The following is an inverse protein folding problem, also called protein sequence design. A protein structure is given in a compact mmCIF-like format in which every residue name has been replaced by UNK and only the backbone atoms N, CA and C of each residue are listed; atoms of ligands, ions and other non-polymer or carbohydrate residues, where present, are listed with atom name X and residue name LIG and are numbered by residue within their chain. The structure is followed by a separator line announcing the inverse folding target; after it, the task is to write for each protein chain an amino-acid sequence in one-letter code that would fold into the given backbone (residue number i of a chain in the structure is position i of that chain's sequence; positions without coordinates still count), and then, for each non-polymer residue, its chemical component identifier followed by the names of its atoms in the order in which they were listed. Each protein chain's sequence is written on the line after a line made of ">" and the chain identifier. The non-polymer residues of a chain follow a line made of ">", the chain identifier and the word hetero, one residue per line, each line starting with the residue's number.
data_IF_783441890274
#
_entry.id   IF_783441890274
#
_cell.length_a   1.000
_cell.length_b   1.000
_cell.length_c   1.000
_cell.angle_alpha   90.00
_cell.angle_beta   90.00
_cell.angle_gamma   90.00
#
_symmetry.space_group_name_H-M   'P 1'
#
loop_
_entity.id
_entity.type
_entity.pdbx_description
1 polymer ?
#
# COMPACT_ATOMS: atom_id res chain seq x y z
N UNK A 1 4.11 3.42 10.57
CA UNK A 1 5.23 2.66 10.80
C UNK A 1 4.24 1.13 11.77
N UNK A 2 3.08 1.27 12.27
CA UNK A 2 2.60 -0.24 13.49
C UNK A 2 2.41 -1.24 12.15
N UNK A 3 1.52 -0.99 10.95
CA UNK A 3 0.97 -1.73 10.39
C UNK A 3 1.81 -2.46 9.53
N UNK A 4 3.22 -2.05 9.55
CA UNK A 4 4.61 -2.69 8.63
C UNK A 4 4.95 -4.02 9.80
N UNK A 5 4.77 -5.53 9.16
CA UNK A 5 5.08 -6.39 10.33
C UNK A 5 6.28 -6.63 10.38
N UNK A 6 6.64 -7.03 11.74
CA UNK A 6 7.93 -7.20 12.41
C UNK A 6 8.93 -8.64 11.45
N UNK A 7 8.02 -9.34 11.07
CA UNK A 7 8.69 -10.87 10.57
C UNK A 7 7.81 -11.40 9.29
N UNK A 8 8.14 -11.79 8.75
CA UNK A 8 7.25 -12.53 7.80
C UNK A 8 6.91 -11.77 6.05
N UNK A 9 6.31 -11.92 4.78
CA UNK A 9 6.40 -11.20 3.87
C UNK A 9 5.21 -10.17 3.95
N UNK A 10 5.87 -9.19 3.33
CA UNK A 10 4.49 -8.17 2.94
C UNK A 10 4.84 -7.71 1.60
N UNK A 11 3.67 -7.67 1.19
CA UNK A 11 3.76 -6.90 -0.09
C UNK A 11 3.24 -5.12 0.28
N UNK A 12 3.68 -4.20 -0.09
CA UNK A 12 2.97 -2.64 -0.09
C UNK A 12 3.00 -2.04 -1.65
N UNK A 13 1.75 -1.57 -1.63
CA UNK A 13 1.20 -1.20 -2.97
C UNK A 13 1.71 0.49 -2.68
N UNK A 14 1.99 1.06 -3.28
CA UNK A 14 2.17 2.13 -3.61
C UNK A 14 2.29 3.23 -4.76
N UNK A 15 1.28 4.96 -4.50
CA UNK A 15 2.01 5.27 -5.70
C UNK A 15 2.97 6.29 -5.87
N UNK A 16 3.18 6.29 -7.33
CA UNK A 16 4.71 7.06 -7.79
C UNK A 16 4.57 8.03 -8.27
N UNK A 17 5.07 8.93 -7.29
CA UNK A 17 5.28 10.30 -7.55
C UNK A 17 6.34 10.39 -8.99
N UNK A 18 6.17 11.76 -9.44
CA UNK A 18 7.78 12.04 -10.25
C UNK A 18 9.10 11.93 -9.76
N UNK A 19 9.16 11.95 -8.47
CA UNK A 19 10.03 12.15 -7.58
C UNK A 19 9.59 11.28 -6.32
N UNK A 20 10.02 10.36 -6.07
CA UNK A 20 9.28 9.59 -4.80
C UNK A 20 10.27 9.61 -3.21
N UNK A 21 10.40 10.73 -3.24
CA UNK A 21 11.11 11.36 -1.83
C UNK A 21 10.31 10.51 -0.97
N UNK A 22 9.17 10.63 -0.47
CA UNK A 22 8.65 10.76 0.43
C UNK A 22 8.63 8.80 0.87
N UNK A 23 8.43 8.48 -0.50
CA UNK A 23 9.16 6.46 -0.60
C UNK A 23 10.22 6.76 -0.43
N UNK A 24 11.52 6.93 -0.52
CA UNK A 24 13.20 6.63 -0.15
C UNK A 24 12.61 7.19 1.72
N UNK A 25 12.04 8.19 2.24
CA UNK A 25 11.85 8.32 3.75
C UNK A 25 11.46 7.34 4.58
N UNK A 26 10.02 6.28 3.76
CA UNK A 26 10.14 5.18 4.28
C UNK A 26 10.60 4.23 4.15
N UNK A 27 11.55 3.92 3.38
CA UNK A 27 12.36 2.54 3.46
C UNK A 27 13.05 2.85 4.10
N UNK A 28 13.91 4.19 4.71
CA UNK A 28 14.96 4.57 5.43
C UNK A 28 14.39 4.30 7.04
N UNK A 29 12.90 4.52 6.91
CA UNK A 29 12.45 4.74 8.36
C UNK A 29 12.46 3.22 8.35
N UNK A 30 11.26 2.17 7.79
CA UNK A 30 12.19 1.00 7.80
C UNK A 30 13.40 0.31 8.12
N UNK A 31 14.10 0.40 7.21
CA UNK A 31 15.57 0.12 7.84
C UNK A 31 15.93 0.03 9.06
N UNK A 32 15.87 1.41 9.24
CA UNK A 32 16.28 2.28 11.02
C UNK A 32 15.81 1.98 11.73
N UNK A 33 13.98 1.69 11.83
CA UNK A 33 13.60 1.58 12.99
C UNK A 33 12.71 0.11 13.36
N UNK A 34 12.43 -0.84 12.07
CA UNK A 34 12.11 -2.04 11.85
C UNK A 34 13.27 -3.34 11.82
N UNK A 35 14.78 -2.30 10.80
CA UNK A 35 15.78 -3.60 11.48
C UNK A 35 15.45 -4.26 9.42
N UNK A 36 14.22 -3.94 8.83
CA UNK A 36 13.72 -4.24 8.02
C UNK A 36 14.16 -4.48 6.34
N UNK A 37 14.74 -5.01 5.40
CA UNK A 37 15.17 -4.75 3.84
C UNK A 37 13.67 -4.57 3.35
N UNK A 38 13.43 -3.65 2.75
CA UNK A 38 12.30 -3.31 1.70
C UNK A 38 12.72 -3.58 0.34
N UNK A 39 12.11 -4.08 -0.73
CA UNK A 39 12.71 -4.71 -2.00
C UNK A 39 11.67 -3.80 -2.75
N UNK A 40 12.26 -2.63 -3.38
CA UNK A 40 12.04 -1.95 -4.58
C UNK A 40 11.88 -2.39 -5.79
N UNK A 41 11.04 -2.59 -6.57
CA UNK A 41 10.54 -2.83 -8.05
C UNK A 41 10.84 -1.00 -8.70
N UNK A 42 11.92 -1.33 -9.57
CA UNK A 42 12.07 -0.23 -10.40
C UNK A 42 12.05 -0.63 -12.25
N UNK A 43 11.96 0.27 -12.90
CA UNK A 43 12.15 0.14 -14.56
C UNK A 43 13.43 -0.03 -14.26
N UNK A 44 13.57 -0.92 -15.64
CA UNK A 44 15.61 -1.41 -16.33
C UNK A 44 15.69 0.10 -16.59
N UNK A 45 15.12 1.51 -16.99
CA UNK A 45 15.22 3.01 -17.23
C UNK A 45 16.15 3.34 -15.93
N UNK A 46 16.01 3.27 -14.93
CA UNK A 46 16.25 4.04 -13.72
C UNK A 46 18.09 3.16 -13.33
N UNK A 47 18.13 2.22 -13.65
CA UNK A 47 19.53 1.18 -13.71
C UNK A 47 20.39 1.75 -14.93
N UNK A 48 20.24 2.40 -15.59
CA UNK A 48 20.66 3.15 -16.82
C UNK A 48 21.39 4.60 -16.65
N UNK A 49 20.75 4.78 -15.36
CA UNK A 49 21.32 6.56 -15.52
C UNK A 49 22.52 6.49 -14.44
N UNK A 50 23.45 7.34 -14.73
CA UNK A 50 24.86 7.69 -13.60
C UNK A 50 24.26 8.08 -12.85
N UNK A 51 24.42 7.71 -11.37
CA UNK A 51 24.58 8.51 -10.25
C UNK A 51 23.53 8.20 -9.34
N UNK A 52 22.25 7.07 -10.08
CA UNK A 52 21.55 5.98 -9.11
C UNK A 52 22.12 4.90 -8.64
N UNK A 53 23.07 4.00 -9.34
CA UNK A 53 23.66 3.15 -8.68
C UNK A 53 23.63 2.85 -6.68
N UNK A 54 24.66 4.14 -6.59
CA UNK A 54 24.31 3.75 -4.70
C UNK A 54 22.86 4.36 -4.43
N UNK A 55 22.07 4.60 -4.59
CA UNK A 55 20.53 4.79 -3.81
C UNK A 55 19.99 3.18 -4.23
N UNK A 56 20.31 2.91 -5.88
CA UNK A 56 19.40 1.19 -6.11
C UNK A 56 20.15 0.45 -5.25
N UNK A 57 21.57 0.26 -4.74
CA UNK A 57 22.27 -0.66 -3.82
C UNK A 57 21.32 -0.59 -2.81
N UNK A 58 21.90 0.26 -1.80
CA UNK A 58 20.93 1.01 -0.63
C UNK A 58 19.76 0.44 -0.27
N UNK A 59 18.90 0.59 -1.46
CA UNK A 59 17.16 0.10 -1.30
C UNK A 59 16.73 -1.23 -1.80
N UNK A 60 17.97 -1.76 -1.88
CA UNK A 60 17.66 -3.07 -2.49
C UNK A 60 16.93 -3.60 -3.48
N UNK A 61 17.22 -2.13 -4.95
CA UNK A 61 16.23 -2.34 -6.14
C UNK A 61 16.36 -3.34 -6.59
N UNK A 62 15.23 -4.56 -6.71
CA UNK A 62 15.60 -5.81 -7.29
C UNK A 62 14.57 -5.45 -9.03
N UNK A 63 15.34 -6.28 -9.79
CA UNK A 63 14.42 -6.07 -11.42
C UNK A 63 13.12 -6.33 -10.96
N UNK A 64 12.72 -5.92 -12.31
CA UNK A 64 10.79 -5.94 -12.11
C UNK A 64 10.12 -7.15 -12.67
N UNK A 65 11.39 -8.63 -12.75
CA UNK A 65 11.00 -10.07 -13.52
C UNK A 65 9.54 -10.11 -11.94
N UNK A 66 9.06 -11.17 -12.85
CA UNK A 66 7.56 -11.10 -11.26
C UNK A 66 8.48 -12.22 -10.43
N UNK A 67 9.56 -13.52 -11.28
CA UNK A 67 9.73 -14.19 -10.36
C UNK A 67 10.73 -13.90 -9.45
N UNK A 68 11.69 -12.41 -9.67
CA UNK A 68 12.14 -12.03 -8.28
C UNK A 68 11.15 -11.42 -7.53
N UNK A 69 10.16 -10.89 -7.89
CA UNK A 69 9.14 -10.50 -6.38
C UNK A 69 8.61 -11.24 -5.82
N UNK A 70 8.71 -12.38 -6.75
CA UNK A 70 7.80 -13.38 -6.21
C UNK A 70 8.84 -14.27 -4.89
N UNK A 71 10.25 -14.47 -5.70
CA UNK A 71 11.32 -15.11 -4.44
C UNK A 71 11.16 -13.93 -3.27
N UNK A 72 11.84 -12.57 -3.33
CA UNK A 72 11.64 -11.77 -2.36
C UNK A 72 10.65 -11.94 -1.20
N UNK A 73 9.44 -11.73 -1.58
CA UNK A 73 8.62 -12.46 -0.77
C UNK A 73 8.28 -13.63 0.07
N UNK A 74 9.12 -14.81 -0.92
CA UNK A 74 9.19 -16.37 -0.36
C UNK A 74 9.99 -16.42 0.86
N UNK A 75 11.03 -15.28 0.73
CA UNK A 75 11.89 -15.42 1.34
C UNK A 75 12.17 -14.32 2.44
N UNK A 76 10.40 -14.38 2.80
CA UNK A 76 9.74 -13.20 4.23
C UNK A 76 10.58 -11.69 3.57
N UNK A 77 10.95 -11.15 2.51
CA UNK A 77 11.02 -10.10 3.08
C UNK A 77 9.75 -9.11 2.63
N UNK A 78 9.78 -7.72 2.77
CA UNK A 78 8.97 -6.84 2.61
C UNK A 78 9.21 -6.90 0.80
N UNK A 79 8.35 -6.23 0.00
CA UNK A 79 8.53 -6.05 -1.43
C UNK A 79 7.12 -4.57 -1.39
N UNK A 80 7.98 -3.54 -1.92
CA UNK A 80 7.54 -2.61 -2.80
C UNK A 80 7.27 -2.42 -3.79
N UNK A 81 6.30 -2.26 -4.84
CA UNK A 81 5.26 -1.68 -6.19
C UNK A 81 4.44 -0.73 -6.27
N UNK A 82 5.05 0.15 -7.26
CA UNK A 82 3.70 0.61 -7.39
C UNK A 82 3.41 0.02 -9.10
N UNK A 83 2.09 -0.06 -9.35
CA UNK A 83 1.71 -0.44 -9.81
C UNK A 83 1.45 -0.22 -11.39
N UNK A 84 1.61 1.47 -11.18
CA UNK A 84 1.49 2.12 -12.70
C UNK A 84 2.57 2.50 -12.63
N UNK A 85 3.91 2.72 -12.16
CA UNK A 85 5.01 2.45 -12.77
C UNK A 85 5.29 3.54 -13.47
N UNK A 86 6.58 3.89 -14.41
CA UNK A 86 6.77 5.12 -14.89
C UNK A 86 5.70 5.62 -15.30
N UNK A 87 4.38 5.49 -16.06
CA UNK A 87 3.29 5.85 -16.47
C UNK A 87 2.84 6.33 -15.41
N UNK A 88 2.59 6.19 -14.14
CA UNK A 88 2.25 6.59 -13.22
C UNK A 88 2.74 7.83 -12.65
N UNK A 89 4.36 7.47 -12.67
CA UNK A 89 4.96 8.88 -12.01
C UNK A 89 4.93 10.21 -13.14
N UNK A 90 5.15 9.98 -14.40
CA UNK A 90 4.77 11.04 -15.60
C UNK A 90 3.15 11.46 -15.39
N UNK A 91 2.13 10.79 -15.22
CA UNK A 91 0.63 11.13 -15.80
C UNK A 91 0.40 11.63 -14.19
N UNK A 92 0.97 11.40 -13.23
CA UNK A 92 0.38 11.72 -11.84
C UNK A 92 0.48 13.28 -11.56
N UNK A 93 -1.06 13.67 -10.95
CA UNK A 93 -1.08 14.73 -9.84
C UNK A 93 -1.46 14.89 -9.01
N UNK A 94 -1.45 16.23 -8.26
CA UNK A 94 -1.83 15.98 -6.67
C UNK A 94 -2.66 15.10 -5.76
N UNK A 95 -3.35 14.47 -6.43
CA UNK A 95 -4.96 13.70 -5.88
C UNK A 95 -3.99 12.46 -5.76
N UNK A 96 -2.66 11.83 -5.60
CA UNK A 96 -1.77 11.07 -5.03
C UNK A 96 -2.69 9.42 -5.80
N UNK A 97 -3.68 9.03 -6.67
CA UNK A 97 -4.75 8.05 -7.18
C UNK A 97 -3.69 7.00 -7.77
N UNK A 98 -3.81 5.93 -7.22
CA UNK A 98 -3.41 5.12 -7.97
C UNK A 98 -3.46 4.73 -9.36
N UNK A 99 -2.88 4.70 -9.90
CA UNK A 99 -2.97 4.71 -11.82
C UNK A 99 -2.04 3.40 -12.45
N UNK A 100 -2.76 1.74 -12.42
CA UNK A 100 -1.99 0.75 -12.52
C UNK A 100 -3.33 0.40 -13.91
N UNK A 101 -3.86 1.11 -14.26
CA UNK A 101 -4.82 1.11 -15.36
C UNK A 101 -5.38 -0.73 -16.02
N UNK A 102 -4.34 -1.43 -17.08
CA UNK A 102 -4.44 -2.54 -17.10
C UNK A 102 -3.33 -3.94 -16.43
N UNK A 103 -2.61 -3.15 -15.77
CA UNK A 103 -1.79 -3.99 -15.45
C UNK A 103 -1.83 -4.53 -13.94
N UNK A 104 -1.89 -5.86 -13.93
CA UNK A 104 -2.42 -6.73 -12.98
C UNK A 104 -0.92 -7.46 -12.30
N UNK A 105 0.28 -7.22 -12.76
CA UNK A 105 1.74 -8.05 -12.69
C UNK A 105 1.20 -8.28 -11.25
N UNK A 106 1.23 -7.04 -10.14
CA UNK A 106 1.68 -6.60 -9.09
C UNK A 106 0.61 -7.66 -8.41
N UNK A 107 -0.57 -7.90 -8.47
CA UNK A 107 -2.02 -8.72 -8.43
C UNK A 107 -1.34 -10.07 -8.38
N UNK A 108 -0.56 -10.39 -9.67
CA UNK A 108 -0.55 -11.80 -9.82
C UNK A 108 0.88 -12.02 -8.82
N UNK A 109 1.63 -11.20 -8.62
CA UNK A 109 3.18 -11.77 -7.24
C UNK A 109 2.20 -11.83 -5.93
N UNK A 110 1.05 -11.38 -5.84
CA UNK A 110 0.32 -11.44 -4.76
C UNK A 110 0.09 -12.63 -4.36
N UNK A 111 -0.69 -13.26 -5.27
CA UNK A 111 -1.30 -14.53 -5.66
C UNK A 111 -0.20 -15.81 -5.48
N UNK A 112 0.97 -15.17 -6.38
CA UNK A 112 1.89 -16.55 -6.56
C UNK A 112 2.95 -16.65 -5.09
N UNK A 113 3.05 -15.48 -4.44
CA UNK A 113 4.02 -15.35 -3.46
C UNK A 113 3.20 -16.22 -2.35
N UNK A 114 1.33 -16.48 -2.05
CA UNK A 114 0.43 -16.81 -1.26
C UNK A 114 0.21 -15.94 -0.60
N UNK A 115 0.75 -14.91 -0.50
CA UNK A 115 0.74 -13.01 0.08
C UNK A 115 -0.62 -12.87 0.49
N UNK A 116 -1.52 -13.52 -0.50
CA UNK A 116 -3.14 -13.20 -0.53
C UNK A 116 -3.83 -13.26 0.92
N UNK A 117 -3.25 -14.35 1.77
CA UNK A 117 -3.82 -14.33 3.05
C UNK A 117 -3.38 -13.01 3.80
N UNK A 118 -2.23 -12.89 4.53
CA UNK A 118 -1.57 -11.61 4.62
C UNK A 118 -2.28 -10.73 4.29
N UNK A 119 -2.48 -9.87 2.93
CA UNK A 119 -3.19 -8.61 1.98
C UNK A 119 -4.38 -9.31 2.32
N UNK A 120 -5.26 -9.63 2.61
CA UNK A 120 -6.37 -10.00 3.19
C UNK A 120 -6.35 -9.68 4.65
N UNK A 121 -5.94 -10.67 5.52
CA UNK A 121 -5.44 -9.77 7.06
C UNK A 121 -5.28 -8.38 7.18
N UNK A 122 -4.49 -7.76 6.14
CA UNK A 122 -4.14 -6.81 6.64
C UNK A 122 -5.03 -5.93 5.82
N UNK A 123 -5.58 -5.77 4.33
CA UNK A 123 -6.74 -4.89 4.39
C UNK A 123 -7.92 -5.07 5.33
N UNK A 124 -8.57 -6.40 5.87
CA UNK A 124 -9.43 -6.42 6.90
C UNK A 124 -9.26 -5.49 8.15
N UNK A 125 -7.73 -6.15 8.94
CA UNK A 125 -7.61 -5.04 10.22
C UNK A 125 -7.35 -3.65 9.80
N UNK A 126 -6.50 -3.52 8.66
CA UNK A 126 -5.97 -1.64 8.38
C UNK A 126 -6.80 -1.09 7.66
N UNK A 127 -6.99 -1.52 6.67
CA UNK A 127 -7.84 -0.50 5.99
C UNK A 127 -9.37 -0.34 6.02
N UNK A 128 -9.56 0.90 6.40
CA UNK A 128 -10.97 0.82 6.27
C UNK A 128 -11.11 1.36 4.89
N UNK A 129 -12.33 0.31 3.81
CA UNK A 129 -12.78 0.57 2.77
C UNK A 129 -14.09 0.60 3.08
N UNK A 130 -14.46 2.13 2.31
CA UNK A 130 -15.83 2.05 1.79
C UNK A 130 -16.02 1.02 0.53
N UNK A 131 -16.00 -0.24 0.52
CA UNK A 131 -16.17 -1.50 -0.54
C UNK A 131 -16.88 -0.81 -1.44
N UNK A 132 -18.09 -0.27 -1.61
CA UNK A 132 -19.45 -0.09 -2.43
C UNK A 132 -19.16 1.76 -2.00
N UNK A 133 -19.50 2.07 -3.58
CA UNK A 133 -19.45 3.64 -3.83
C UNK A 133 -20.88 3.84 -3.01
N UNK A 134 -22.10 3.33 -3.09
CA UNK A 134 -22.92 2.99 -2.42
C UNK A 134 -23.37 2.86 -1.17
N UNK A 135 -22.84 2.29 -0.33
CA UNK A 135 -22.86 2.42 0.79
C UNK A 135 -22.14 4.00 1.31
N UNK A 136 -21.15 4.06 1.12
CA UNK A 136 -20.43 5.29 1.19
C UNK A 136 -21.43 7.04 1.16
N UNK A 137 -22.15 6.60 0.05
CA UNK A 137 -23.75 7.28 -0.49
C UNK A 137 -24.55 7.88 0.70
N UNK A 138 -24.76 6.02 1.15
CA UNK A 138 -26.04 5.90 1.93
C UNK A 138 -25.14 6.63 3.21
N UNK A 139 -24.54 6.37 3.93
CA UNK A 139 -23.53 7.27 5.22
C UNK A 139 -23.81 8.35 5.23
N UNK A 140 -23.72 9.25 3.90
CA UNK A 140 -23.94 10.77 3.96
C UNK A 140 -24.87 11.11 4.34
N UNK A 141 -26.18 10.33 3.96
CA UNK A 141 -27.60 10.34 3.95
C UNK A 141 -28.59 9.74 5.63
N UNK A 142 -27.65 8.86 6.35
CA UNK A 142 -27.93 8.25 7.45
C UNK A 142 -27.19 9.47 8.75
N UNK A 143 -26.68 10.64 8.22
CA UNK A 143 -26.57 11.78 9.47
C UNK A 143 -27.18 12.93 9.58
N UNK A 144 -28.38 13.43 8.63
CA UNK A 144 -29.36 14.21 9.18
C UNK A 144 -30.21 13.58 9.88
N UNK A 145 -30.60 13.21 10.71
CA UNK A 145 -31.00 14.34 11.84
C UNK A 145 -30.60 14.48 13.11
N UNK A 146 -30.33 15.72 14.16
CA UNK A 146 -30.33 15.92 14.83
C UNK A 146 -31.52 16.91 15.58
N UNK A 147 -32.25 16.30 16.24
CA UNK A 147 -32.92 16.87 17.74
C UNK A 147 -34.32 17.49 17.37
N UNK A 148 -35.28 16.29 18.50
CA UNK A 148 -36.20 16.86 19.13
C UNK A 148 -36.42 15.35 19.65
N UNK A 149 -36.62 15.17 21.34
CA UNK A 149 -36.66 15.89 22.91
C UNK A 149 -35.77 14.66 24.25
N UNK A 150 -34.85 14.97 24.85
CA UNK A 150 -35.13 14.62 26.23
C UNK A 150 -36.70 14.71 26.71
N UNK A 151 -37.14 13.75 27.32
CA UNK A 151 -37.36 13.34 28.71
C UNK A 151 -37.60 11.65 29.02
N UNK A 152 -36.61 11.70 29.89
CA UNK A 152 -36.38 10.81 30.87
C UNK A 152 -36.87 10.97 32.13
N UNK A 153 -38.11 10.14 32.15
CA UNK A 153 -38.55 10.04 33.51
C UNK A 153 -39.65 9.27 33.63
N UNK A 154 -40.11 7.71 34.13
CA UNK A 154 -40.82 7.55 34.92
C UNK A 154 -40.69 5.45 34.52
N UNK A 155 -41.02 5.22 36.08
CA UNK A 155 -40.66 3.75 35.91
C UNK A 155 -41.85 2.94 35.76
N UNK A 156 -41.30 1.66 35.80
CA UNK A 156 -42.06 0.39 35.81
C UNK A 156 -43.20 -0.05 36.68
N UNK A 157 -44.21 -0.46 36.94
CA UNK A 157 -44.87 -1.18 37.61
C UNK A 157 -45.55 -0.06 38.74
N UNK A 158 -47.04 0.24 39.09
CA UNK A 158 -47.46 -1.22 39.27
C UNK A 158 -49.05 -0.70 38.39
#
# INVERSE_FOLDING_TARGET
>A
LENIPDSGPALIVYYHGAIPIDYYYFLAKVIILKGRTCHSVADHILFKMPGFRLLLEVFSVIHGPREECVRALQDGHLLGISPGGVREALLSDHTYQLQWGKRTGFAQVAIDSRVQGALHALIKEHQKIPGSIIRALLERFSHTSPSAENIQTSNKED
#
